data_IF_216597595166
#
_entry.id   IF_216597595166
#
_cell.length_a   1.000
_cell.length_b   1.000
_cell.length_c   1.000
_cell.angle_alpha   90.00
_cell.angle_beta   90.00
_cell.angle_gamma   90.00
#
_symmetry.space_group_name_H-M   'P 1'
#
loop_
_entity.id
_entity.type
_entity.pdbx_description
1 polymer ?
#
# COMPACT_ATOMS: atom_id res chain seq x y z
N UNK A 1 -61.40 -18.94 6.36
CA UNK A 1 -60.81 -19.67 6.65
C UNK A 1 -59.72 -20.62 5.78
N UNK A 2 -59.30 -21.01 6.45
CA UNK A 2 -57.95 -21.86 5.66
C UNK A 2 -56.45 -21.34 5.72
N UNK A 3 -55.46 -21.58 6.92
CA UNK A 3 -54.34 -21.84 6.54
C UNK A 3 -54.18 -22.62 5.56
N UNK A 4 -53.12 -22.43 4.85
CA UNK A 4 -51.95 -23.22 4.12
C UNK A 4 -50.70 -23.39 4.33
N UNK A 5 -50.47 -24.00 5.26
CA UNK A 5 -49.52 -24.22 6.00
C UNK A 5 -48.04 -24.82 4.88
N UNK A 6 -46.53 -24.29 5.21
CA UNK A 6 -45.39 -25.09 4.49
C UNK A 6 -45.10 -26.10 3.01
N UNK A 7 -45.04 -24.95 2.30
CA UNK A 7 -43.81 -25.49 1.43
C UNK A 7 -42.25 -24.48 0.59
N UNK A 8 -41.36 -25.06 1.24
CA UNK A 8 -40.12 -25.02 0.62
C UNK A 8 -39.34 -22.91 0.72
N UNK A 9 -38.67 -23.63 2.11
CA UNK A 9 -37.39 -23.42 2.72
C UNK A 9 -36.34 -23.63 1.34
N UNK A 10 -34.89 -23.23 1.35
CA UNK A 10 -34.22 -23.37 0.52
C UNK A 10 -34.16 -22.32 -0.99
N UNK A 11 -33.27 -21.40 -0.76
CA UNK A 11 -32.31 -20.64 -1.69
C UNK A 11 -31.85 -19.27 -1.86
N UNK A 12 -31.86 -19.07 -0.78
CA UNK A 12 -31.12 -17.96 -0.18
C UNK A 12 -29.77 -18.52 0.77
N UNK A 13 -28.68 -18.58 -0.38
CA UNK A 13 -27.24 -18.91 -0.12
C UNK A 13 -26.47 -18.73 -1.42
N UNK A 14 -26.74 -17.37 -2.61
CA UNK A 14 -25.56 -17.34 -3.39
C UNK A 14 -25.57 -15.68 -2.39
N UNK A 15 -24.78 -15.41 -1.55
CA UNK A 15 -23.91 -14.51 -0.75
C UNK A 15 -22.07 -15.05 -0.85
N UNK A 16 -21.60 -14.17 -1.68
CA UNK A 16 -19.78 -14.04 -1.48
C UNK A 16 -19.09 -15.02 -2.02
N UNK A 17 -18.90 -15.33 -3.47
CA UNK A 17 -17.55 -15.47 -3.89
C UNK A 17 -16.23 -14.50 -3.46
N UNK A 18 -16.10 -13.85 -2.81
CA UNK A 18 -15.29 -12.81 -2.84
C UNK A 18 -13.74 -14.15 -2.67
N UNK A 19 -13.14 -14.11 -3.81
CA UNK A 19 -11.94 -15.07 -3.25
C UNK A 19 -10.90 -13.77 -3.07
N UNK A 20 -11.27 -13.53 -1.58
CA UNK A 20 -9.62 -13.01 -1.20
C UNK A 20 -8.50 -13.28 -1.02
N UNK A 21 -7.79 -13.25 -1.88
CA UNK A 21 -6.17 -13.66 -2.09
C UNK A 21 -5.78 -13.46 -0.48
N UNK A 22 -5.55 -14.13 0.45
CA UNK A 22 -4.94 -13.50 0.98
C UNK A 22 -3.20 -13.50 0.89
N UNK A 23 -3.27 -11.97 0.72
CA UNK A 23 -1.36 -12.21 0.46
C UNK A 23 -0.95 -12.53 2.38
N UNK A 24 0.04 -13.62 2.21
CA UNK A 24 0.62 -14.17 3.54
C UNK A 24 0.50 -12.65 4.14
N UNK A 25 -0.07 -13.02 5.16
CA UNK A 25 0.19 -12.47 6.59
C UNK A 25 1.60 -11.66 6.74
N UNK A 26 1.28 -10.25 6.51
CA UNK A 26 2.29 -9.46 7.08
C UNK A 26 1.95 -9.05 8.75
N UNK A 27 2.84 -10.37 9.04
CA UNK A 27 2.78 -10.67 10.42
C UNK A 27 2.55 -9.68 11.14
N UNK A 28 1.40 -9.31 12.05
CA UNK A 28 1.23 -8.04 13.14
C UNK A 28 2.33 -8.19 14.38
N UNK A 29 3.74 -7.84 14.09
CA UNK A 29 4.73 -7.31 14.84
C UNK A 29 3.82 -5.95 15.18
N UNK A 30 2.78 -5.78 16.05
CA UNK A 30 2.43 -5.16 17.21
C UNK A 30 4.16 -4.35 17.73
N UNK A 31 4.21 -3.69 17.29
CA UNK A 31 5.58 -2.41 18.02
C UNK A 31 4.95 -1.30 17.62
N UNK A 32 4.11 -0.30 18.55
CA UNK A 32 4.16 0.77 18.57
C UNK A 32 5.63 2.10 18.41
N UNK A 33 6.18 1.05 17.77
CA UNK A 33 7.56 1.70 17.28
C UNK A 33 7.26 2.60 15.81
N UNK A 34 7.27 3.81 16.09
CA UNK A 34 7.46 4.77 14.87
C UNK A 34 8.42 4.05 13.59
N UNK A 35 7.51 4.59 12.35
CA UNK A 35 8.28 3.40 11.36
C UNK A 35 9.87 3.78 11.09
N UNK A 36 10.88 3.32 10.95
CA UNK A 36 11.98 3.50 10.39
C UNK A 36 11.80 2.83 8.70
N UNK A 37 13.11 3.52 7.73
CA UNK A 37 13.74 3.43 6.52
C UNK A 37 13.79 2.43 6.54
N UNK A 38 15.22 1.16 7.33
CA UNK A 38 15.39 0.00 7.22
C UNK A 38 14.53 -1.20 7.59
N UNK A 39 13.55 -1.16 8.63
CA UNK A 39 12.22 -1.76 8.87
C UNK A 39 11.28 -1.60 7.84
N UNK A 40 10.87 -0.26 7.40
CA UNK A 40 9.48 -0.58 6.96
C UNK A 40 9.83 0.15 5.66
N UNK A 41 10.28 1.36 5.70
CA UNK A 41 9.72 2.21 4.34
C UNK A 41 11.13 1.28 2.61
N UNK A 42 12.11 1.33 3.69
CA UNK A 42 13.28 0.71 2.27
C UNK A 42 12.96 -0.71 1.57
N UNK A 43 12.11 -1.69 2.24
CA UNK A 43 11.51 -3.22 2.06
C UNK A 43 10.91 -2.53 1.21
N UNK A 44 9.46 -1.54 1.06
CA UNK A 44 8.90 -1.50 0.45
C UNK A 44 9.30 -0.58 -1.26
N UNK A 45 9.85 0.84 -1.22
CA UNK A 45 10.76 0.95 -2.34
C UNK A 45 11.41 0.21 -2.80
N UNK A 46 12.13 -1.15 -2.06
CA UNK A 46 12.76 -2.12 -2.97
C UNK A 46 12.10 -2.94 -3.65
N UNK A 47 10.70 -3.33 -3.43
CA UNK A 47 9.83 -4.27 -4.21
C UNK A 47 8.86 -3.60 -4.89
N UNK A 48 8.72 -1.94 -4.57
CA UNK A 48 8.00 -1.32 -5.66
C UNK A 48 8.48 -0.58 -6.55
N UNK A 49 9.39 -0.27 -6.27
CA UNK A 49 9.72 1.33 -7.32
C UNK A 49 11.39 0.60 -7.57
N UNK A 50 12.15 0.53 -7.20
CA UNK A 50 13.90 0.22 -7.42
C UNK A 50 13.85 -0.84 -9.01
N UNK A 51 12.94 -1.35 -9.24
CA UNK A 51 13.21 -1.89 -10.63
C UNK A 51 12.93 -1.40 -11.73
N UNK A 52 12.19 0.17 -12.24
CA UNK A 52 12.38 0.99 -12.94
C UNK A 52 12.87 2.28 -12.41
N UNK A 53 13.26 2.40 -10.94
CA UNK A 53 14.25 3.96 -10.89
C UNK A 53 15.62 3.39 -9.88
N UNK A 54 16.21 2.69 -10.74
CA UNK A 54 17.37 2.09 -10.27
C UNK A 54 18.00 3.29 -10.37
N UNK A 55 20.08 3.38 -10.13
CA UNK A 55 20.60 4.07 -11.28
C UNK A 55 20.80 3.56 -12.60
N UNK A 56 21.06 4.51 -13.83
CA UNK A 56 20.54 4.55 -15.01
C UNK A 56 19.30 4.14 -15.02
N UNK A 57 18.28 4.54 -14.11
CA UNK A 57 17.04 4.05 -15.02
C UNK A 57 15.72 4.72 -14.82
N UNK A 58 14.86 5.62 -14.02
CA UNK A 58 13.85 6.89 -14.50
C UNK A 58 14.21 7.26 -13.42
N UNK A 59 14.19 8.45 -13.56
CA UNK A 59 14.41 9.49 -12.63
C UNK A 59 13.35 9.72 -11.91
N UNK A 60 13.08 9.30 -10.11
CA UNK A 60 14.40 9.82 -9.53
C UNK A 60 14.90 8.52 -8.84
N UNK A 61 16.14 8.25 -8.99
CA UNK A 61 16.89 7.35 -8.21
C UNK A 61 16.42 6.78 -6.86
N UNK A 62 16.18 5.72 -6.25
CA UNK A 62 15.57 5.22 -4.91
C UNK A 62 15.94 4.37 -4.42
N UNK A 63 17.77 3.67 -4.05
CA UNK A 63 18.11 2.68 -4.23
C UNK A 63 18.66 2.84 -2.95
N UNK A 64 18.60 4.35 -2.15
CA UNK A 64 19.37 4.49 -0.86
C UNK A 64 18.60 5.30 0.07
N UNK A 65 18.83 5.39 1.11
CA UNK A 65 18.09 6.42 2.32
C UNK A 65 17.89 7.98 1.61
N UNK A 66 19.00 8.55 1.29
CA UNK A 66 18.91 9.79 1.10
C UNK A 66 18.01 10.21 -0.22
N UNK A 67 18.18 9.38 -1.01
CA UNK A 67 17.45 9.38 -2.47
C UNK A 67 15.64 9.23 -1.89
N UNK A 68 15.13 8.13 -0.89
CA UNK A 68 14.39 8.34 -1.04
C UNK A 68 13.39 9.15 -0.27
N UNK A 69 14.08 9.84 1.32
CA UNK A 69 13.96 10.68 1.75
C UNK A 69 14.05 12.13 0.91
N UNK A 70 15.17 12.08 -0.11
CA UNK A 70 15.09 13.52 -1.18
C UNK A 70 13.59 13.46 -1.97
N UNK A 71 13.05 12.40 -2.55
CA UNK A 71 11.89 11.73 -3.21
C UNK A 71 10.60 12.45 -2.59
N UNK A 72 11.02 12.00 -1.29
CA UNK A 72 9.58 12.20 -0.39
C UNK A 72 9.50 13.66 0.02
N UNK A 73 10.76 14.19 0.44
CA UNK A 73 10.81 15.53 1.13
C UNK A 73 10.80 16.78 0.17
N UNK A 74 11.42 16.70 -0.63
CA UNK A 74 11.63 17.83 -2.13
C UNK A 74 11.06 17.04 -3.50
N UNK A 75 10.95 16.02 -3.20
CA UNK A 75 9.57 15.19 -4.85
C UNK A 75 8.11 14.76 -4.29
N UNK A 76 8.13 14.27 -4.99
CA UNK A 76 6.54 13.80 -4.95
C UNK A 76 6.20 12.86 -4.89
N UNK A 77 7.13 11.96 -4.26
CA UNK A 77 6.89 10.48 -4.45
C UNK A 77 5.62 9.95 -3.12
N UNK A 78 4.97 10.29 -2.41
CA UNK A 78 3.60 10.18 -1.43
C UNK A 78 2.97 10.60 -2.63
N UNK A 79 2.81 11.52 -3.40
CA UNK A 79 1.61 12.09 -4.21
C UNK A 79 1.33 10.90 -5.71
N UNK A 80 2.77 10.57 -5.94
CA UNK A 80 2.41 9.57 -6.96
C UNK A 80 2.08 8.05 -6.38
N UNK A 81 2.32 7.80 -5.36
CA UNK A 81 1.82 6.27 -5.41
C UNK A 81 0.28 6.39 -4.60
N UNK A 82 -0.49 7.69 -4.27
CA UNK A 82 -1.64 7.85 -3.90
C UNK A 82 -2.48 8.11 -4.83
N UNK A 83 -3.70 7.59 -5.50
CA UNK A 83 -5.09 7.49 -6.24
C UNK A 83 -5.84 8.80 -5.88
N UNK A 84 -5.78 9.30 -4.65
CA UNK A 84 -6.76 10.67 -4.43
C UNK A 84 -5.96 11.85 -4.80
N UNK A 85 -4.98 11.96 -5.41
CA UNK A 85 -3.82 12.81 -5.77
C UNK A 85 -3.74 13.22 -6.77
N UNK A 86 -4.21 14.17 -7.46
CA UNK A 86 -4.10 15.15 -8.90
C UNK A 86 -2.41 15.24 -9.43
N UNK A 87 -1.35 14.27 -9.22
CA UNK A 87 -0.28 15.39 -9.46
C UNK A 87 0.88 14.21 -10.52
N UNK A 88 -0.09 13.69 -11.44
CA UNK A 88 0.30 13.06 -12.71
C UNK A 88 0.18 11.31 -12.95
N UNK A 89 0.54 10.84 -13.69
CA UNK A 89 0.55 8.66 -13.94
C UNK A 89 0.66 8.55 -12.56
N UNK A 90 -0.64 7.76 -11.58
CA UNK A 90 0.19 6.91 -10.30
C UNK A 90 1.29 5.81 -10.81
N UNK A 91 1.99 5.75 -9.95
CA UNK A 91 2.97 4.90 -9.77
C UNK A 91 2.69 4.09 -8.24
N UNK A 92 3.20 2.59 -8.15
CA UNK A 92 3.73 1.87 -9.18
C UNK A 92 2.94 1.88 -10.75
N UNK A 93 3.52 1.11 -11.56
CA UNK A 93 2.44 1.03 -12.86
C UNK A 93 1.53 -0.10 -12.82
N UNK A 94 1.32 -1.32 -11.65
CA UNK A 94 0.38 -2.08 -11.72
C UNK A 94 -0.52 -1.38 -10.99
N UNK A 95 -0.63 -0.12 -10.27
CA UNK A 95 -2.02 0.62 -9.56
C UNK A 95 -1.08 1.29 -8.21
N UNK A 96 -1.82 2.07 -7.50
CA UNK A 96 -1.54 2.75 -6.75
C UNK A 96 -1.61 1.91 -5.19
N UNK A 97 -0.74 1.97 -4.49
CA UNK A 97 -0.26 1.35 -2.97
C UNK A 97 -1.04 1.05 -2.47
N UNK A 98 -1.01 0.06 -1.65
CA UNK A 98 -1.83 0.12 -0.75
C UNK A 98 -2.00 1.04 0.48
N UNK A 99 -3.22 1.56 1.10
CA UNK A 99 -3.80 2.86 1.70
C UNK A 99 -2.57 3.05 2.92
N UNK A 100 -2.50 1.59 3.93
CA UNK A 100 -1.68 1.75 5.05
C UNK A 100 -0.08 1.86 4.56
N UNK A 101 0.09 1.11 3.51
CA UNK A 101 1.64 1.62 2.82
C UNK A 101 1.70 2.59 2.73
N UNK A 102 0.93 3.52 2.75
CA UNK A 102 1.20 5.04 1.86
C UNK A 102 0.88 5.87 3.72
N UNK A 103 0.23 5.47 4.48
CA UNK A 103 -0.12 5.94 5.88
C UNK A 103 1.64 5.92 6.33
N UNK A 104 1.91 4.25 6.52
CA UNK A 104 3.51 4.17 6.85
C UNK A 104 4.12 5.10 6.15
N UNK A 105 4.63 5.54 4.99
CA UNK A 105 5.40 6.48 4.78
C UNK A 105 5.00 7.47 4.90
N UNK A 106 3.60 8.08 5.09
CA UNK A 106 3.44 9.58 5.11
C UNK A 106 3.81 9.95 7.10
N UNK A 107 3.57 8.23 7.82
CA UNK A 107 4.24 9.03 9.45
C UNK A 107 5.38 8.88 9.48
N UNK A 108 6.42 8.26 8.59
CA UNK A 108 8.32 7.98 8.74
C UNK A 108 8.30 9.29 7.78
N UNK A 109 7.79 10.59 7.03
CA UNK A 109 8.23 11.47 7.01
C UNK A 109 7.56 12.46 8.21
N UNK A 110 6.41 12.64 8.40
CA UNK A 110 5.75 12.99 10.32
C UNK A 110 7.14 13.12 11.03
N UNK A 111 7.35 11.79 11.03
CA UNK A 111 8.34 11.62 12.07
C UNK A 111 9.96 11.72 12.39
N UNK A 112 10.16 12.45 10.96
CA UNK A 112 11.50 13.11 10.70
C UNK A 112 12.82 12.05 9.98
N UNK A 113 11.78 10.99 9.76
CA UNK A 113 12.79 10.17 8.25
C UNK A 113 13.50 8.69 9.07
N UNK A 114 13.21 8.84 10.64
CA UNK A 114 14.19 7.61 11.02
C UNK A 114 14.47 6.77 9.93
N UNK A 115 15.79 6.26 10.34
CA UNK A 115 16.44 5.49 9.20
C UNK A 115 16.85 3.68 10.30
#
# INVERSE_FOLDING_TARGET
MKKNIVLLFICTAFLVSCTTRTYEEISESESSASPTYTANVGPVIQANCVGCHSEGGRFPTLQTYDQVKDATQNGNLICRIDQTQSCGSVMPRSGPMPRQTIDMIILWQKEGYKN
#
